data_IF_878692382416
#
_entry.id   IF_878692382416
#
_cell.length_a   1.000
_cell.length_b   1.000
_cell.length_c   1.000
_cell.angle_alpha   90.00
_cell.angle_beta   90.00
_cell.angle_gamma   90.00
#
_symmetry.space_group_name_H-M   'P 1'
#
loop_
_entity.id
_entity.type
_entity.pdbx_description
1 polymer ?
#
# COMPACT_ATOMS: atom_id res chain seq x y z
N UNK A 1 0.58 15.11 -1.32
CA UNK A 1 -0.83 13.84 -1.05
C UNK A 1 -0.45 13.23 -0.12
N UNK A 2 -1.18 12.68 0.67
CA UNK A 2 -0.77 11.22 1.68
C UNK A 2 -1.01 10.63 1.19
N UNK A 3 -0.92 9.62 0.49
CA UNK A 3 -1.52 7.98 0.50
C UNK A 3 -0.62 7.21 1.53
N UNK A 4 -1.68 5.95 1.96
CA UNK A 4 -1.67 5.41 3.32
C UNK A 4 0.34 5.14 2.69
N UNK A 5 0.65 4.77 3.61
CA UNK A 5 2.10 3.88 3.91
C UNK A 5 1.92 2.34 3.14
N UNK A 6 1.35 2.37 1.72
CA UNK A 6 1.11 0.87 1.62
C UNK A 6 2.10 0.04 1.55
N UNK A 7 3.46 -0.08 1.77
CA UNK A 7 4.49 -0.96 2.29
C UNK A 7 4.64 -1.42 3.66
N UNK A 8 4.06 -0.64 4.11
CA UNK A 8 3.67 -1.01 5.80
C UNK A 8 2.08 -1.14 6.08
N UNK A 9 1.07 -0.94 5.59
CA UNK A 9 -0.20 -1.51 5.40
C UNK A 9 -0.78 -2.70 5.01
N UNK A 10 0.27 -3.69 4.48
CA UNK A 10 0.68 -5.20 3.88
C UNK A 10 1.48 -5.73 4.95
N UNK A 11 2.00 -5.11 6.05
CA UNK A 11 2.59 -5.55 6.76
C UNK A 11 1.92 -6.53 8.30
N UNK A 12 1.57 -7.08 8.48
CA UNK A 12 1.25 -8.35 9.53
C UNK A 12 1.72 -7.23 10.70
N UNK A 13 0.96 -7.24 12.05
CA UNK A 13 1.04 -6.58 13.20
C UNK A 13 1.46 -4.72 12.78
N UNK A 14 1.57 -4.30 11.88
CA UNK A 14 1.88 -2.77 11.82
C UNK A 14 0.49 -1.72 12.50
N UNK A 15 0.55 -0.98 13.00
CA UNK A 15 0.04 -0.36 13.40
C UNK A 15 -0.33 1.04 13.18
N UNK A 16 -1.52 1.44 12.75
CA UNK A 16 -1.74 2.80 12.57
C UNK A 16 -2.79 3.71 13.65
N UNK A 17 -2.75 4.92 13.37
CA UNK A 17 -3.71 6.08 13.96
C UNK A 17 -4.44 6.08 12.59
N UNK A 18 -6.00 6.21 13.25
CA UNK A 18 -7.14 5.85 12.43
C UNK A 18 -7.74 7.71 12.96
N UNK A 19 -8.35 8.09 11.75
CA UNK A 19 -9.22 8.99 12.56
C UNK A 19 -10.81 9.20 13.18
N UNK A 20 -10.62 9.12 14.52
CA UNK A 20 -11.83 9.25 15.25
C UNK A 20 -11.90 7.57 16.03
N UNK A 21 -11.31 6.72 15.55
CA UNK A 21 -10.96 5.64 16.15
C UNK A 21 -9.66 5.16 17.37
N UNK A 22 -8.88 5.61 16.89
CA UNK A 22 -7.77 5.45 17.63
C UNK A 22 -6.85 4.61 16.91
N UNK A 23 -6.05 3.83 17.04
CA UNK A 23 -5.40 2.59 17.06
C UNK A 23 -5.71 1.56 16.59
N UNK A 24 -5.41 1.21 15.04
CA UNK A 24 -5.84 0.31 14.38
C UNK A 24 -4.86 -1.09 14.16
N UNK A 25 -4.98 -2.11 14.06
CA UNK A 25 -3.78 -3.12 13.95
C UNK A 25 -4.23 -3.40 12.36
N UNK A 26 -2.96 -3.62 11.36
CA UNK A 26 -3.49 -4.22 10.18
C UNK A 26 -2.63 -5.64 10.20
N UNK A 27 -4.00 -6.00 9.45
CA UNK A 27 -3.07 -7.75 9.06
C UNK A 27 -3.27 -8.15 7.33
N UNK A 28 -3.34 -8.38 7.10
CA UNK A 28 -2.89 -8.85 5.06
C UNK A 28 -3.62 -10.63 5.47
N UNK A 29 -4.50 -10.55 4.19
CA UNK A 29 -5.18 -11.32 3.46
C UNK A 29 -5.38 -11.91 2.38
N UNK A 30 -4.72 -12.98 1.50
CA UNK A 30 -4.88 -13.10 0.28
C UNK A 30 -5.97 -13.73 -0.11
N UNK A 31 -7.25 -12.80 -1.26
CA UNK A 31 -8.10 -13.06 -1.54
C UNK A 31 -8.19 -14.09 -2.56
N UNK A 32 -7.50 -14.54 -3.33
CA UNK A 32 -7.35 -15.28 -4.63
C UNK A 32 -6.11 -15.35 -5.54
N UNK A 33 -6.20 -15.57 -6.63
CA UNK A 33 -5.65 -14.76 -8.12
C UNK A 33 -6.22 -14.08 -9.31
N UNK A 34 -5.68 -13.25 -9.79
CA UNK A 34 -6.23 -12.39 -10.75
C UNK A 34 -5.59 -12.54 -11.94
N UNK A 35 -6.03 -13.37 -13.04
CA UNK A 35 -6.03 -13.45 -14.65
C UNK A 35 -5.49 -12.73 -15.59
N UNK A 36 -4.52 -11.97 -15.97
CA UNK A 36 -4.33 -10.55 -16.63
C UNK A 36 -3.57 -11.85 -17.76
N UNK A 37 -4.27 -11.73 -18.81
CA UNK A 37 -3.63 -11.88 -20.02
C UNK A 37 -3.51 -10.90 -20.88
N UNK A 38 -4.47 -9.55 -20.69
CA UNK A 38 -4.11 -8.74 -21.90
C UNK A 38 -2.81 -7.27 -21.10
N UNK A 39 -2.61 -7.69 -19.66
CA UNK A 39 -2.18 -6.59 -19.21
C UNK A 39 -2.42 -5.38 -19.14
N UNK A 40 -4.13 -5.27 -19.34
CA UNK A 40 -4.61 -3.57 -19.32
C UNK A 40 -6.05 -4.41 -18.24
N UNK A 41 -5.47 -3.53 -16.84
CA UNK A 41 -6.15 -4.04 -15.81
C UNK A 41 -7.01 -2.68 -15.15
N UNK A 42 -8.45 -2.95 -14.82
CA UNK A 42 -9.19 -1.98 -14.32
C UNK A 42 -9.34 -2.15 -12.75
N UNK A 43 -10.11 -1.37 -12.00
CA UNK A 43 -10.68 -0.78 -10.82
C UNK A 43 -12.11 -0.25 -11.23
N UNK A 44 -12.76 -1.25 -10.36
CA UNK A 44 -14.52 -0.36 -10.40
C UNK A 44 -15.24 -0.93 -9.17
N UNK A 45 -16.29 -0.57 -8.82
CA UNK A 45 -17.38 -1.35 -8.55
C UNK A 45 -18.07 -2.42 -9.36
N UNK A 46 -18.11 -3.45 -9.26
CA UNK A 46 -18.43 -4.79 -10.09
C UNK A 46 -19.83 -4.87 -10.49
N UNK A 47 -20.25 -3.79 -9.58
CA UNK A 47 -22.38 -4.03 -9.86
C UNK A 47 -22.67 -2.81 -10.41
N UNK A 48 -21.96 -2.51 -10.78
CA UNK A 48 -21.95 -1.02 -11.65
C UNK A 48 -21.25 -0.94 -13.24
N UNK A 49 -20.26 -1.77 -13.05
CA UNK A 49 -19.63 -2.37 -14.25
C UNK A 49 -20.57 -3.38 -15.52
N UNK A 50 -20.49 -2.44 -16.48
CA UNK A 50 -20.66 -3.19 -17.41
C UNK A 50 -19.49 -4.32 -18.06
N UNK A 51 -19.80 -5.37 -17.95
CA UNK A 51 -18.53 -6.59 -18.20
C UNK A 51 -18.62 -6.90 -19.21
N UNK A 52 -19.63 -7.18 -20.29
CA UNK A 52 -19.84 -7.09 -21.63
C UNK A 52 -18.91 -6.24 -22.43
N UNK A 53 -18.69 -4.80 -22.44
CA UNK A 53 -17.49 -3.74 -22.56
C UNK A 53 -17.43 -3.20 -21.55
N UNK A 54 -15.90 -3.85 -20.64
CA UNK A 54 -15.28 -2.61 -19.56
C UNK A 54 -14.43 -1.74 -20.82
N UNK A 55 -14.74 -0.60 -20.47
CA UNK A 55 -14.20 0.60 -20.69
C UNK A 55 -13.50 1.12 -19.76
N UNK A 56 -13.30 0.87 -18.38
CA UNK A 56 -12.66 1.50 -17.32
C UNK A 56 -10.95 0.68 -16.97
N UNK A 57 -10.26 0.67 -17.83
CA UNK A 57 -8.89 0.06 -17.52
C UNK A 57 -7.73 1.15 -17.42
N UNK A 58 -6.27 1.18 -16.21
CA UNK A 58 -5.73 1.67 -15.88
C UNK A 58 -4.49 1.99 -17.23
N UNK A 59 -4.29 3.14 -17.51
CA UNK A 59 -3.77 4.03 -19.14
C UNK A 59 -1.87 3.01 -19.32
N UNK A 60 -1.62 2.30 -17.81
CA UNK A 60 -0.32 1.60 -17.75
C UNK A 60 -0.28 0.67 -17.65
N UNK A 61 0.14 -0.56 -19.11
CA UNK A 61 -0.17 -2.08 -18.83
C UNK A 61 0.92 -2.29 -17.72
N UNK A 62 0.39 -3.47 -16.88
CA UNK A 62 0.64 -4.69 -16.62
C UNK A 62 1.16 -5.60 -16.35
N UNK A 63 2.05 -6.29 -15.90
CA UNK A 63 2.60 -7.37 -16.44
C UNK A 63 1.78 -8.46 -16.69
N UNK A 64 1.93 -9.43 -17.93
CA UNK A 64 0.93 -10.45 -17.94
C UNK A 64 1.10 -11.79 -17.04
N UNK A 65 0.07 -12.31 -16.82
CA UNK A 65 0.14 -14.17 -15.94
C UNK A 65 -1.12 -13.94 -14.97
N UNK A 66 -0.80 -14.63 -13.98
CA UNK A 66 -1.73 -15.00 -13.02
C UNK A 66 -0.74 -14.21 -11.67
N UNK A 67 -1.48 -13.53 -11.17
CA UNK A 67 -1.38 -12.55 -9.71
C UNK A 67 -2.00 -12.88 -8.30
N UNK A 68 -1.33 -12.85 -7.12
CA UNK A 68 -2.31 -12.89 -5.98
C UNK A 68 -2.81 -11.36 -5.64
N UNK A 69 -4.10 -11.62 -5.31
CA UNK A 69 -4.96 -10.31 -4.70
C UNK A 69 -5.16 -10.53 -3.50
N UNK A 70 -4.40 -9.66 -2.68
CA UNK A 70 -4.09 -9.46 -1.40
C UNK A 70 -4.99 -7.89 -0.84
N UNK A 71 -5.47 -8.84 0.14
CA UNK A 71 -6.18 -7.31 1.31
C UNK A 71 -5.35 -6.49 2.42
N UNK A 72 -5.51 -5.46 2.88
CA UNK A 72 -5.02 -4.67 4.29
C UNK A 72 -6.34 -4.68 4.84
N UNK A 73 -6.75 -5.52 6.16
CA UNK A 73 -7.34 -5.44 6.91
C UNK A 73 -7.35 -4.65 8.44
N UNK A 74 -7.44 -3.53 8.93
CA UNK A 74 -7.45 -2.93 9.82
C UNK A 74 -8.43 -3.72 10.58
N UNK A 75 -8.27 -3.85 11.75
CA UNK A 75 -8.93 -4.14 13.38
C UNK A 75 -9.24 -2.85 13.87
N UNK A 76 -10.66 -2.58 14.26
CA UNK A 76 -11.14 -1.66 15.20
C UNK A 76 -10.97 -2.64 17.04
N UNK A 77 -11.22 -2.01 18.08
CA UNK A 77 -11.30 -2.08 18.93
C UNK A 77 -12.38 -2.69 19.36
N UNK A 78 -13.32 -2.48 18.91
CA UNK A 78 -15.30 -2.63 18.62
C UNK A 78 -15.42 -3.99 18.08
N UNK A 79 -14.33 -4.92 17.53
CA UNK A 79 -14.61 -6.04 16.55
C UNK A 79 -14.79 -5.40 15.39
N UNK A 80 -14.91 -4.69 14.99
CA UNK A 80 -15.12 -4.17 13.35
C UNK A 80 -13.59 -3.87 12.61
N UNK A 81 -14.28 -4.67 11.24
CA UNK A 81 -13.08 -4.74 10.47
C UNK A 81 -13.40 -4.53 9.02
N UNK A 82 -12.22 -3.42 8.73
CA UNK A 82 -12.16 -2.74 7.37
C UNK A 82 -11.04 -3.11 6.33
N UNK A 83 -11.47 -3.23 4.83
CA UNK A 83 -10.52 -3.76 4.19
C UNK A 83 -10.01 -2.32 3.84
N UNK A 84 -8.86 -1.68 4.36
CA UNK A 84 -8.09 -0.59 4.12
C UNK A 84 -7.40 -0.32 3.09
N UNK A 85 -6.44 -1.41 2.16
CA UNK A 85 -6.10 -1.21 0.82
C UNK A 85 -6.41 -2.46 0.15
N UNK A 86 -6.40 -2.64 -0.94
CA UNK A 86 -6.49 -3.67 -1.69
C UNK A 86 -5.41 -4.13 -2.58
N UNK A 87 -4.44 -4.92 -3.30
CA UNK A 87 -3.31 -5.08 -3.98
C UNK A 87 -3.49 -6.16 -5.25
N UNK A 88 -3.25 -6.17 -6.19
CA UNK A 88 -2.60 -6.76 -7.02
C UNK A 88 -0.92 -6.70 -6.74
N UNK A 89 -0.45 -8.12 -6.35
CA UNK A 89 1.01 -8.54 -6.26
C UNK A 89 2.05 -8.85 -7.67
N UNK A 90 2.03 -8.28 -8.58
CA UNK A 90 3.15 -8.65 -9.88
C UNK A 90 4.44 -9.34 -9.66
N UNK A 91 5.29 -8.92 -8.83
CA UNK A 91 6.42 -9.33 -8.13
C UNK A 91 6.69 -9.67 -6.80
N UNK A 92 7.89 -10.21 -6.06
CA UNK A 92 8.61 -10.14 -5.09
C UNK A 92 9.65 -9.10 -4.52
N UNK A 93 9.67 -8.14 -5.53
CA UNK A 93 10.32 -7.24 -5.40
C UNK A 93 9.81 -6.16 -4.36
N UNK A 94 10.45 -5.29 -3.78
CA UNK A 94 9.38 -4.16 -2.69
C UNK A 94 9.44 -3.01 -3.97
N UNK A 95 8.06 -2.53 -3.54
CA UNK A 95 7.83 -1.57 -4.09
C UNK A 95 8.38 -0.32 -3.61
N UNK A 96 9.44 0.91 -4.14
CA UNK A 96 10.24 1.53 -3.84
C UNK A 96 9.51 3.42 -4.04
N UNK A 97 8.62 3.07 -5.10
CA UNK A 97 8.89 4.13 -5.85
C UNK A 97 6.84 4.01 -6.02
N UNK A 98 5.97 5.30 -5.87
CA UNK A 98 4.74 4.96 -6.03
C UNK A 98 4.37 6.38 -6.91
N UNK A 99 3.19 5.72 -7.77
CA UNK A 99 2.94 6.62 -8.84
C UNK A 99 1.30 6.29 -8.68
N UNK A 100 0.63 7.77 -8.95
CA UNK A 100 -0.91 7.72 -9.26
C UNK A 100 -1.32 6.36 -10.50
N UNK A 101 -2.22 5.58 -10.17
CA UNK A 101 -2.87 5.38 -11.55
C UNK A 101 -3.93 5.85 -12.37
N UNK A 102 -3.49 6.45 -13.20
CA UNK A 102 -4.90 7.21 -13.99
C UNK A 102 -5.74 5.89 -14.97
N UNK A 103 -6.86 6.69 -15.21
CA UNK A 103 -7.21 5.74 -16.17
C UNK A 103 -6.51 5.96 -17.96
N UNK A 104 -6.81 4.92 -18.62
CA UNK A 104 -6.93 5.58 -20.24
C UNK A 104 -7.83 6.44 -20.71
N UNK A 105 -7.47 6.95 -21.25
CA UNK A 105 -7.92 8.42 -21.95
C UNK A 105 -8.51 9.52 -20.99
N UNK A 106 -8.04 8.94 -19.88
CA UNK A 106 -8.75 9.89 -18.42
C UNK A 106 -8.19 11.62 -18.63
N UNK A 107 -9.36 12.52 -18.63
CA UNK A 107 -8.82 13.93 -18.80
C UNK A 107 -7.76 14.15 -18.06
N UNK A 108 -7.37 15.83 -18.11
CA UNK A 108 -6.55 16.63 -16.91
C UNK A 108 -7.27 17.07 -15.57
N UNK A 109 -6.90 16.36 -14.78
CA UNK A 109 -7.62 16.81 -13.37
C UNK A 109 -6.68 18.07 -12.33
N UNK A 110 -7.24 18.90 -11.84
CA UNK A 110 -7.25 20.21 -11.73
C UNK A 110 -6.35 19.37 -10.27
N UNK A 111 -5.66 20.52 -9.51
CA UNK A 111 -4.41 20.09 -8.85
C UNK A 111 -4.34 19.33 -7.09
N UNK A 112 -6.14 19.41 -7.09
CA UNK A 112 -6.80 19.01 -6.22
C UNK A 112 -7.16 17.90 -6.10
N UNK A 113 -7.53 17.46 -7.34
CA UNK A 113 -8.74 16.22 -8.21
C UNK A 113 -7.76 14.96 -8.27
N UNK A 114 -8.41 13.79 -7.45
CA UNK A 114 -7.34 12.45 -7.73
C UNK A 114 -8.08 11.70 -8.94
N UNK A 115 -7.43 11.22 -9.58
CA UNK A 115 -7.77 10.35 -10.60
C UNK A 115 -8.05 8.87 -9.72
N UNK A 116 -9.54 8.47 -9.95
CA UNK A 116 -10.03 6.87 -9.09
C UNK A 116 -11.72 6.42 -9.96
N UNK A 117 -12.03 5.44 -9.17
CA UNK A 117 -13.48 5.18 -9.50
C UNK A 117 -14.01 5.49 -8.51
N UNK A 118 -15.42 5.46 -8.99
CA UNK A 118 -16.60 5.43 -7.68
C UNK A 118 -16.93 3.87 -7.17
N UNK A 119 -17.30 3.92 -5.86
CA UNK A 119 -17.94 2.68 -5.47
C UNK A 119 -18.99 3.18 -5.36
N UNK A 120 -20.21 2.66 -5.27
CA UNK A 120 -21.65 2.78 -4.87
C UNK A 120 -22.42 1.76 -4.22
N UNK A 121 -21.24 -0.03 -4.34
CA UNK A 121 -22.37 -0.86 -3.67
C UNK A 121 -21.24 -0.74 -2.05
N UNK A 122 -20.62 -0.41 -2.32
CA UNK A 122 -19.97 -0.92 -1.01
C UNK A 122 -18.60 -1.65 -1.41
N UNK A 123 -18.39 -1.88 -2.85
CA UNK A 123 -17.45 -3.32 -3.55
C UNK A 123 -16.57 -2.73 -4.26
N UNK A 124 -15.27 -3.21 -4.08
CA UNK A 124 -14.20 -2.61 -5.37
C UNK A 124 -14.30 -4.19 -5.77
N UNK A 125 -13.48 -3.46 -7.17
CA UNK A 125 -12.60 -5.25 -8.04
C UNK A 125 -11.64 -4.54 -8.68
N UNK A 126 -10.95 -5.95 -9.29
CA UNK A 126 -10.06 -5.55 -9.58
C UNK A 126 -10.38 -6.94 -11.26
N UNK A 127 -9.88 -6.41 -12.12
CA UNK A 127 -10.58 -7.15 -13.42
C UNK A 127 -9.24 -6.90 -14.39
N UNK A 128 -8.82 -7.66 -15.50
CA UNK A 128 -7.96 -7.30 -16.86
C UNK A 128 -9.39 -7.40 -18.07
N UNK A 129 -9.29 -6.41 -19.16
CA UNK A 129 -9.66 -6.35 -19.99
C UNK A 129 -10.38 -7.06 -20.69
N UNK A 130 -9.87 -8.30 -20.43
CA UNK A 130 -10.36 -9.88 -21.42
C UNK A 130 -11.45 -10.47 -20.53
N UNK A 131 -11.77 -9.73 -19.02
CA UNK A 131 -12.69 -9.99 -18.40
C UNK A 131 -14.34 -9.62 -18.83
N UNK A 132 -14.45 -10.27 -19.69
CA UNK A 132 -16.04 -10.13 -20.52
C UNK A 132 -16.76 -11.13 -19.89
N UNK A 133 -17.86 -10.93 -19.89
CA UNK A 133 -19.19 -11.52 -19.84
C UNK A 133 -20.80 -10.74 -19.69
N UNK A 134 -21.82 -11.91 -20.13
CA UNK A 134 -23.03 -11.29 -19.63
C UNK A 134 -23.03 -11.44 -18.58
N UNK A 135 -23.11 -9.92 -17.77
CA UNK A 135 -22.97 -10.17 -16.38
C UNK A 135 -24.46 -9.67 -15.89
N UNK A 136 -25.66 -10.30 -16.12
CA UNK A 136 -27.11 -10.05 -15.92
C UNK A 136 -27.75 -10.06 -14.27
N UNK A 137 -28.46 -9.14 -14.00
CA UNK A 137 -29.26 -9.20 -12.77
C UNK A 137 -28.98 -10.68 -12.14
N UNK A 138 -29.32 -11.73 -12.50
CA UNK A 138 -29.04 -13.09 -12.15
C UNK A 138 -27.72 -13.60 -11.44
N UNK A 139 -26.62 -12.95 -12.49
CA UNK A 139 -25.14 -13.15 -12.13
C UNK A 139 -24.71 -12.65 -10.98
N UNK A 140 -25.38 -11.17 -11.13
CA UNK A 140 -24.84 -10.11 -9.88
C UNK A 140 -25.44 -10.44 -8.74
N UNK A 141 -26.73 -11.26 -8.83
CA UNK A 141 -27.65 -11.86 -7.65
C UNK A 141 -26.40 -12.98 -6.86
N UNK A 142 -25.69 -13.88 -8.10
CA UNK A 142 -24.81 -14.67 -7.20
C UNK A 142 -23.86 -14.40 -6.79
N UNK A 143 -23.25 -13.28 -7.17
CA UNK A 143 -22.09 -12.41 -7.01
C UNK A 143 -22.20 -12.15 -5.19
N UNK A 144 -23.23 -11.32 -4.84
CA UNK A 144 -23.44 -11.06 -3.83
C UNK A 144 -24.14 -11.87 -2.62
N UNK A 145 -24.39 -12.94 -3.05
CA UNK A 145 -24.95 -14.26 -2.50
C UNK A 145 -23.18 -14.95 -1.93
N UNK A 146 -22.52 -15.16 -2.63
CA UNK A 146 -20.99 -15.64 -2.81
C UNK A 146 -20.50 -14.82 -1.85
N UNK A 147 -20.40 -13.70 -1.99
CA UNK A 147 -19.85 -12.47 -0.96
C UNK A 147 -20.66 -12.83 0.54
N UNK A 148 -21.36 -12.61 0.66
CA UNK A 148 -22.14 -12.39 1.82
C UNK A 148 -21.76 -14.30 2.67
N UNK A 149 -21.67 -15.34 1.98
CA UNK A 149 -21.63 -16.67 2.38
C UNK A 149 -20.12 -16.58 2.41
N UNK A 150 -18.83 -15.53 2.09
CA UNK A 150 -17.37 -15.58 1.98
C UNK A 150 -17.51 -14.55 3.30
N UNK A 151 -18.24 -14.04 3.63
CA UNK A 151 -18.07 -12.62 5.22
C UNK A 151 -17.75 -13.40 6.22
N UNK A 152 -16.60 -12.23 6.33
CA UNK A 152 -15.65 -12.24 8.06
C UNK A 152 -15.72 -10.95 9.00
N UNK A 153 -15.83 -11.22 9.92
CA UNK A 153 -16.55 -10.21 10.69
C UNK A 153 -17.48 -8.79 10.32
N UNK A 154 -16.88 -7.98 9.64
CA UNK A 154 -17.59 -6.70 8.89
C UNK A 154 -17.39 -6.41 7.62
N UNK A 155 -16.37 -7.51 6.76
CA UNK A 155 -15.95 -6.80 5.54
C UNK A 155 -16.33 -8.62 4.16
N UNK A 156 -16.12 -9.01 3.11
CA UNK A 156 -16.30 -9.57 2.36
C UNK A 156 -15.70 -9.69 0.99
N UNK A 157 -15.15 -10.59 0.37
CA UNK A 157 -14.85 -10.88 -1.04
C UNK A 157 -15.30 -12.00 -2.17
N UNK A 158 -15.27 -12.00 -3.03
CA UNK A 158 -15.09 -13.24 -4.36
C UNK A 158 -14.74 -13.00 -5.09
N UNK A 159 -14.28 -14.26 -6.06
CA UNK A 159 -13.29 -14.33 -7.27
C UNK A 159 -14.54 -14.96 -7.96
N UNK A 160 -15.44 -13.99 -8.74
CA UNK A 160 -15.68 -14.29 -10.02
C UNK A 160 -14.83 -14.68 -11.52
N UNK A 161 -15.38 -16.52 -11.70
CA UNK A 161 -14.57 -16.83 -13.01
C UNK A 161 -15.56 -16.38 -13.93
N UNK A 162 -15.35 -15.31 -15.18
CA UNK A 162 -15.06 -15.33 -16.83
C UNK A 162 -14.56 -16.15 -17.49
N UNK A 163 -14.04 -17.41 -17.63
CA UNK A 163 -13.55 -18.34 -17.90
C UNK A 163 -12.00 -17.68 -18.56
N UNK A 164 -11.43 -16.93 -19.46
CA UNK A 164 -10.37 -16.83 -19.98
C UNK A 164 -9.77 -15.63 -18.74
N UNK A 165 -10.49 -15.20 -18.06
CA UNK A 165 -9.83 -13.55 -17.05
C UNK A 165 -11.21 -14.19 -15.54
N UNK A 166 -11.15 -13.10 -14.70
CA UNK A 166 -11.65 -13.45 -13.70
C UNK A 166 -11.76 -11.74 -13.12
N UNK A 167 -12.86 -11.65 -12.38
CA UNK A 167 -13.02 -10.57 -11.15
C UNK A 167 -13.01 -10.70 -10.04
N UNK A 168 -12.23 -10.39 -9.15
CA UNK A 168 -11.64 -9.87 -7.84
C UNK A 168 -12.44 -9.01 -7.22
N UNK A 169 -13.17 -9.53 -6.27
CA UNK A 169 -14.04 -8.13 -5.82
C UNK A 169 -14.22 -8.47 -4.19
N UNK A 170 -14.23 -7.06 -3.38
CA UNK A 170 -13.72 -6.86 -2.07
C UNK A 170 -14.50 -5.96 -1.27
N UNK A 171 -15.32 -5.51 -0.50
CA UNK A 171 -15.21 -4.79 0.30
C UNK A 171 -14.70 -3.41 0.57
N UNK A 172 -14.92 -1.95 0.01
CA UNK A 172 -14.29 -0.96 -0.25
C UNK A 172 -14.09 0.16 1.52
N UNK A 173 -13.29 -0.27 2.19
CA UNK A 173 -13.05 0.95 2.93
C UNK A 173 -14.44 0.54 4.16
N UNK A 174 -14.69 2.09 3.70
CA UNK A 174 -15.86 2.20 4.54
C UNK A 174 -17.52 2.40 3.66
N UNK A 175 -17.18 1.58 2.48
CA UNK A 175 -18.50 1.55 1.82
C UNK A 175 -18.48 2.37 0.21
N UNK A 176 -19.52 3.59 0.60
CA UNK A 176 -19.07 3.81 -0.91
C UNK A 176 -18.55 5.35 -0.62
N UNK A 177 -17.96 5.22 -2.01
CA UNK A 177 -16.98 6.73 -2.00
C UNK A 177 -15.83 6.30 -3.44
N UNK A 178 -15.52 7.19 -3.18
CA UNK A 178 -14.24 7.50 -4.76
C UNK A 178 -13.29 7.45 -4.44
N UNK A 179 -12.45 6.46 -5.28
CA UNK A 179 -11.13 5.87 -4.14
C UNK A 179 -9.89 5.70 -5.56
N UNK A 180 -8.66 6.13 -5.23
CA UNK A 180 -7.81 6.21 -5.78
C UNK A 180 -6.44 5.11 -6.16
N UNK A 181 -6.00 4.40 -7.29
CA UNK A 181 -5.18 3.33 -7.25
C UNK A 181 -3.71 4.08 -7.76
N UNK A 182 -2.59 2.99 -7.12
CA UNK A 182 -0.96 3.38 -7.04
C UNK A 182 -0.17 2.46 -7.51
N UNK A 183 0.07 2.81 -8.27
CA UNK A 183 1.28 1.72 -9.13
C UNK A 183 2.61 1.82 -8.69
N UNK A 184 3.15 0.90 -7.43
CA UNK A 184 4.32 0.36 -6.87
C UNK A 184 5.51 -0.17 -7.90
N UNK A 185 6.39 0.76 -7.86
CA UNK A 185 7.69 0.78 -8.60
C UNK A 185 8.75 0.19 -8.18
N UNK A 186 9.31 -1.15 -8.70
CA UNK A 186 10.76 -1.44 -7.87
C UNK A 186 12.09 -0.23 -8.29
N UNK A 187 13.12 -1.07 -7.45
CA UNK A 187 14.65 -0.20 -8.00
C UNK A 187 14.81 0.44 -9.24
N UNK A 188 14.39 -0.87 -10.37
CA UNK A 188 14.02 -0.72 -11.56
C UNK A 188 13.40 0.04 -12.68
N UNK A 189 12.27 0.86 -11.63
CA UNK A 189 11.52 1.24 -12.30
C UNK A 189 10.05 0.20 -12.68
N UNK A 190 10.34 -1.15 -12.61
CA UNK A 190 9.29 -2.44 -13.31
C UNK A 190 8.24 -2.17 -12.00
N UNK A 191 6.94 -2.51 -12.56
CA UNK A 191 5.37 -2.56 -11.64
C UNK A 191 5.94 -3.88 -11.02
N UNK A 192 5.74 -3.59 -9.85
CA UNK A 192 5.37 -4.27 -8.58
C UNK A 192 4.75 -4.45 -7.98
N UNK A 193 3.95 -3.68 -7.86
CA UNK A 193 2.49 -4.24 -7.34
C UNK A 193 1.06 -2.44 -7.75
N UNK A 194 0.11 -2.91 -7.65
CA UNK A 194 -1.41 -2.08 -7.95
C UNK A 194 -1.71 -2.20 -6.75
N UNK A 195 -1.84 -1.07 -6.14
CA UNK A 195 -3.13 -0.86 -4.54
C UNK A 195 -3.96 0.22 -4.83
N UNK A 196 -5.03 0.13 -4.44
CA UNK A 196 -6.26 0.74 -4.70
C UNK A 196 -6.55 1.09 -2.67
N UNK A 197 -6.29 2.68 -2.60
CA UNK A 197 -6.38 3.17 -1.48
C UNK A 197 -7.98 3.73 -0.65
N UNK A 198 -8.34 2.51 0.15
CA UNK A 198 -9.74 3.08 0.90
C UNK A 198 -9.70 4.71 2.07
N UNK A 199 -8.44 5.12 2.05
CA UNK A 199 -8.58 6.02 3.09
C UNK A 199 -8.78 5.45 4.28
N UNK A 200 -8.41 4.48 5.33
CA UNK A 200 -8.53 3.64 6.38
C UNK A 200 -7.97 4.06 6.95
N UNK A 201 -6.42 4.42 6.19
CA UNK A 201 -5.21 4.56 7.32
C UNK A 201 -4.79 5.75 7.62
N UNK A 202 -4.60 6.41 8.74
CA UNK A 202 -4.14 8.24 8.57
C UNK A 202 -1.94 7.70 9.02
N UNK A 203 -2.04 7.42 9.55
CA UNK A 203 -0.42 7.68 9.97
C UNK A 203 -0.42 6.38 10.81
N UNK A 204 0.70 6.08 9.84
CA UNK A 204 2.00 4.37 10.60
C UNK A 204 2.47 4.89 11.48
N UNK A 205 2.13 4.20 12.83
CA UNK A 205 2.77 4.39 14.37
C UNK A 205 4.02 4.14 14.30
N UNK A 206 5.19 5.10 14.34
CA UNK A 206 6.44 5.04 14.19
C UNK A 206 7.62 5.56 15.55
N UNK A 207 8.39 4.66 15.46
CA UNK A 207 9.26 5.11 16.89
C UNK A 207 10.79 5.71 16.28
N UNK A 208 11.08 6.66 16.92
CA UNK A 208 12.15 7.78 16.31
C UNK A 208 13.70 6.80 16.90
N UNK A 209 14.11 6.20 16.13
CA UNK A 209 15.76 5.89 16.73
C UNK A 209 16.43 7.40 16.23
N UNK A 210 17.92 8.01 17.01
CA UNK A 210 18.48 8.65 17.33
C UNK A 210 19.66 7.90 16.99
N UNK A 211 20.75 8.12 16.06
CA UNK A 211 22.01 8.12 15.42
C UNK A 211 22.86 9.47 16.04
N UNK A 212 24.01 9.38 16.75
CA UNK A 212 25.25 10.10 16.69
C UNK A 212 25.57 10.46 15.14
N UNK A 213 25.84 12.00 14.50
CA UNK A 213 26.56 11.68 13.69
C UNK A 213 28.27 12.70 14.10
N UNK A 214 29.03 12.10 13.41
CA UNK A 214 28.96 11.02 12.21
C UNK A 214 28.76 9.97 12.56
N UNK A 215 28.06 8.96 11.70
CA UNK A 215 28.31 7.98 11.77
C UNK A 215 29.24 7.01 11.57
N UNK A 216 29.38 6.01 12.76
CA UNK A 216 30.08 4.97 12.46
C UNK A 216 30.30 4.53 11.16
N UNK A 217 31.71 4.33 10.48
CA UNK A 217 32.21 3.58 9.40
C UNK A 217 31.60 2.17 9.45
N UNK A 218 30.71 1.71 8.22
CA UNK A 218 30.49 0.35 8.32
C UNK A 218 29.01 0.38 8.83
N UNK A 219 27.89 -1.01 9.35
CA UNK A 219 27.04 -1.17 10.04
C UNK A 219 26.68 -0.48 11.27
N UNK A 220 25.43 0.08 11.85
CA UNK A 220 25.34 0.72 12.88
C UNK A 220 24.53 -0.47 13.44
N UNK A 221 24.78 -1.07 14.57
CA UNK A 221 24.25 -1.55 15.15
C UNK A 221 23.32 -0.80 16.82
N UNK A 222 21.58 -0.77 16.70
CA UNK A 222 20.71 -0.64 17.24
C UNK A 222 19.94 -1.90 17.62
N UNK A 223 19.27 -2.14 18.22
CA UNK A 223 18.44 -2.99 19.28
C UNK A 223 17.03 -2.88 18.32
N UNK A 224 16.48 -1.94 18.75
CA UNK A 224 15.46 -1.28 17.86
C UNK A 224 15.30 -1.09 16.13
N UNK A 225 16.46 -1.25 16.05
CA UNK A 225 16.87 -1.02 14.15
C UNK A 225 16.29 -2.19 13.35
N UNK A 226 17.10 -3.11 14.51
CA UNK A 226 17.21 -4.63 13.86
C UNK A 226 15.54 -5.23 14.44
N UNK A 227 15.08 -5.03 15.52
CA UNK A 227 13.75 -5.68 15.54
C UNK A 227 13.11 -5.04 14.86
N UNK A 228 13.05 -3.86 14.03
CA UNK A 228 11.86 -3.22 13.27
C UNK A 228 12.38 -3.81 11.56
N UNK A 229 13.74 -4.32 11.41
CA UNK A 229 14.44 -5.25 10.07
C UNK A 229 14.67 -3.85 9.40
N UNK A 230 15.33 -2.77 10.12
CA UNK A 230 15.70 -2.05 9.43
C UNK A 230 17.68 -2.25 9.54
N UNK A 231 17.91 -1.33 8.84
CA UNK A 231 19.66 -1.43 8.39
C UNK A 231 19.93 -0.35 8.20
N UNK A 232 21.04 0.28 9.07
CA UNK A 232 21.96 1.79 8.51
C UNK A 232 23.18 1.26 8.85
N UNK A 233 23.99 1.94 7.15
CA UNK A 233 25.63 2.41 6.96
C UNK A 233 25.63 3.57 7.44
N UNK A 234 26.97 3.65 7.95
CA UNK A 234 27.48 4.91 7.44
C UNK A 234 28.51 4.71 6.44
N UNK A 235 29.19 5.81 5.46
CA UNK A 235 30.06 5.18 3.97
C UNK A 235 31.06 5.55 4.57
N UNK A 236 32.28 5.00 3.75
CA UNK A 236 33.91 4.71 4.45
C UNK A 236 34.67 6.17 3.60
N UNK A 237 33.96 7.02 2.77
CA UNK A 237 34.40 8.02 2.39
C UNK A 237 33.69 9.29 2.53
N UNK A 238 32.60 9.50 3.15
CA UNK A 238 31.19 10.67 3.15
C UNK A 238 30.77 10.36 4.95
N UNK A 239 31.04 11.44 5.72
CA UNK A 239 30.34 11.44 6.63
C UNK A 239 28.65 12.43 6.65
N UNK A 240 28.41 12.51 5.36
CA UNK A 240 27.18 13.56 5.46
C UNK A 240 25.97 12.22 4.15
N UNK A 241 26.74 10.78 4.27
CA UNK A 241 25.97 10.38 3.80
C UNK A 241 25.38 8.47 4.49
N UNK A 242 24.02 8.62 4.63
CA UNK A 242 23.99 7.19 5.26
C UNK A 242 23.35 6.14 4.20
N UNK A 243 23.60 5.01 4.10
CA UNK A 243 22.41 4.08 3.59
C UNK A 243 21.55 3.26 4.52
N UNK A 244 20.15 3.41 4.45
CA UNK A 244 19.28 2.76 5.05
C UNK A 244 18.38 1.71 3.72
N UNK A 245 18.41 0.49 4.82
CA UNK A 245 17.67 -0.54 4.02
C UNK A 245 16.65 -1.05 4.82
N UNK A 246 15.80 -1.68 4.13
CA UNK A 246 14.71 -2.45 4.77
C UNK A 246 13.51 -1.55 5.34
N UNK A 247 12.48 -2.73 4.87
CA UNK A 247 10.75 -2.49 4.57
C UNK A 247 10.39 -1.46 5.60
N UNK A 248 10.80 -1.77 7.08
CA UNK A 248 10.63 -1.26 8.20
C UNK A 248 10.79 0.48 8.24
N UNK A 249 11.17 1.32 7.78
CA UNK A 249 11.66 2.51 7.81
C UNK A 249 9.97 3.34 7.37
N UNK A 250 9.91 3.96 8.27
CA UNK A 250 8.59 5.12 8.22
C UNK A 250 9.57 6.76 7.35
N UNK A 251 10.03 6.58 7.93
CA UNK A 251 11.01 8.24 7.64
C UNK A 251 12.78 8.57 8.14
N UNK A 252 13.58 9.29 7.12
CA UNK A 252 15.17 9.46 7.42
C UNK A 252 14.82 10.81 7.56
N UNK A 253 15.56 11.81 8.56
CA UNK A 253 15.97 13.09 8.78
C UNK A 253 16.94 13.32 9.40
N UNK A 254 17.40 14.51 9.87
CA UNK A 254 18.37 15.26 10.74
C UNK A 254 17.68 15.95 11.51
N UNK A 255 17.73 15.59 12.92
CA UNK A 255 17.35 16.34 13.95
C UNK A 255 17.16 17.85 14.03
N UNK A 256 18.49 18.43 13.45
CA UNK A 256 18.06 19.68 13.28
C UNK A 256 17.61 20.30 12.17
N UNK A 257 16.73 19.66 11.29
CA UNK A 257 15.81 19.96 10.32
C UNK A 257 16.30 20.29 8.84
N UNK A 258 17.75 19.73 8.68
CA UNK A 258 18.64 20.37 7.74
C UNK A 258 18.23 19.11 6.89
N UNK A 259 18.10 19.87 5.36
CA UNK A 259 16.73 18.65 4.30
C UNK A 259 18.05 17.45 3.73
N UNK A 260 17.87 16.37 3.59
CA UNK A 260 17.84 15.02 3.30
C UNK A 260 17.33 14.67 2.11
N UNK A 261 18.32 14.41 1.35
CA UNK A 261 17.98 13.85 -0.03
C UNK A 261 18.21 12.68 -0.41
N UNK A 262 16.96 11.62 -0.64
CA UNK A 262 17.29 10.06 -0.35
C UNK A 262 17.00 9.91 -2.56
N UNK A 263 17.94 9.28 -2.20
CA UNK A 263 18.32 8.45 -3.78
C UNK A 263 18.13 7.04 -3.85
N UNK A 264 18.01 6.45 -4.98
CA UNK A 264 18.12 4.37 -4.90
C UNK A 264 19.33 4.53 -5.04
N UNK A 265 19.93 3.42 -4.66
CA UNK A 265 20.99 2.68 -4.85
C UNK A 265 20.51 0.98 -4.84
N UNK A 266 19.87 0.32 -5.82
CA UNK A 266 20.10 -1.29 -5.82
C UNK A 266 18.39 -1.06 -5.01
N UNK A 267 18.44 -2.22 -4.21
CA UNK A 267 17.14 -1.95 -2.90
C UNK A 267 17.93 -1.35 -1.46
N UNK A 268 18.70 -0.27 -1.76
CA UNK A 268 19.31 0.17 -0.71
C UNK A 268 19.00 1.90 -0.66
N UNK A 269 18.13 2.32 0.10
CA UNK A 269 17.92 3.93 0.20
C UNK A 269 19.08 4.91 0.32
N UNK A 270 20.16 5.56 -0.11
CA UNK A 270 21.21 6.19 0.21
C UNK A 270 20.77 7.80 0.18
N UNK A 271 20.81 7.96 1.58
CA UNK A 271 20.56 9.89 2.08
C UNK A 271 22.01 10.58 2.64
N UNK A 272 21.86 11.78 1.78
CA UNK A 272 22.47 12.85 1.68
C UNK A 272 22.19 14.03 1.94
N UNK A 273 23.13 14.76 3.06
CA UNK A 273 23.19 16.15 3.88
C UNK A 273 24.35 16.85 3.27
N UNK A 274 23.95 18.06 2.63
CA UNK A 274 25.21 18.91 2.52
C UNK A 274 25.94 19.05 4.01
N UNK A 275 25.32 20.02 5.02
CA UNK A 275 25.97 20.23 6.27
C UNK A 275 25.13 19.51 7.34
N UNK A 276 25.46 19.41 8.70
CA UNK A 276 24.78 19.38 9.66
C UNK A 276 25.14 20.07 10.84
N UNK A 277 24.31 20.78 11.32
CA UNK A 277 24.76 21.51 12.84
C UNK A 277 25.40 20.60 14.04
N UNK A 278 26.22 21.26 14.37
CA UNK A 278 26.95 20.72 15.82
C UNK A 278 25.79 20.04 16.46
N UNK A 279 26.44 18.70 16.72
CA UNK A 279 25.08 17.80 17.57
C UNK A 279 23.97 17.21 16.96
N UNK A 280 23.74 17.79 15.75
CA UNK A 280 22.58 17.12 15.30
C UNK A 280 22.70 15.51 15.04
N UNK A 281 21.62 14.96 15.12
CA UNK A 281 21.36 13.27 14.58
C UNK A 281 20.78 12.87 13.58
N UNK A 282 21.18 11.59 13.00
CA UNK A 282 20.49 11.25 12.09
C UNK A 282 19.31 10.34 13.01
N UNK A 283 17.81 10.54 12.32
CA UNK A 283 16.58 10.32 12.78
C UNK A 283 15.95 9.61 11.63
N UNK A 284 15.94 8.10 12.77
CA UNK A 284 15.80 6.93 11.57
C UNK A 284 13.91 6.45 12.38
N UNK A 285 13.12 7.12 11.52
CA UNK A 285 11.54 6.53 12.57
C UNK A 285 11.21 5.40 11.62
N UNK A 286 10.98 3.83 12.50
CA UNK A 286 10.68 3.11 12.38
C UNK A 286 9.52 2.63 12.61
N UNK A 287 8.96 2.14 11.65
CA UNK A 287 7.27 1.29 11.81
C UNK A 287 7.59 0.32 13.33
N UNK A 288 6.81 0.81 14.21
CA UNK A 288 5.95 -0.01 15.26
C UNK A 288 5.11 -0.93 14.84
N UNK A 289 5.60 -2.65 15.23
CA UNK A 289 4.89 -3.58 15.58
C UNK A 289 5.16 -5.08 15.94
N UNK A 290 4.71 -5.10 17.04
CA UNK A 290 4.97 -6.54 18.08
C UNK A 290 4.72 -5.96 19.59
N UNK A 291 4.76 -4.56 19.95
CA UNK A 291 4.37 -4.00 20.86
C UNK A 291 3.67 -3.52 21.42
N UNK A 292 3.04 -3.61 22.11
CA UNK A 292 1.92 -2.39 23.34
C UNK A 292 2.70 -1.42 23.64
N UNK A 293 2.37 0.13 23.65
CA UNK A 293 2.89 0.40 24.16
C UNK A 293 2.58 0.53 25.49
N UNK A 294 3.85 1.15 26.41
CA UNK A 294 3.45 0.73 27.87
C UNK A 294 2.09 2.44 28.45
N UNK A 295 1.53 1.51 28.64
CA UNK A 295 0.17 2.50 29.30
C UNK A 295 0.80 3.10 29.95
N UNK A 296 0.73 4.70 29.66
CA UNK A 296 0.84 5.77 30.57
C UNK A 296 -0.05 5.62 32.05
N UNK A 297 1.00 5.57 33.17
CA UNK A 297 0.36 5.54 34.81
C UNK A 297 -0.60 6.79 34.51
N UNK A 298 -2.11 6.55 34.94
CA UNK A 298 -2.66 6.91 35.52
C UNK A 298 -2.66 7.92 36.54
#
# INVERSE_FOLDING_TARGET
MVHSPFAAAFRAGTRFVQEGSGLVEVSTRTLGELKVPSGRIGAADPFVTAFDEPAATFARAAPTGVFPVEVAIARFDNADARVACARVRFSTAEAMRWEVATFDGQRALADDELPGYGVDAGTGCFFDAEARGDVDEATGARWLAAMEAAGVDTWTWHVADLGGANVVMFSSGWGDGFYASYWGLDGDGRVAELVTDFGVLVEAVSERVELPLPLPRGRVEHPRLASAGVTVRGTLWSRTTAIVGGSGVARVELSGGEPVVMTWEGKERRYTWKKAAPGSRLVVSVMVGERALPTAPR
#
